data_IF_508178654046
#
_entry.id   IF_508178654046
#
_cell.length_a   1.000
_cell.length_b   1.000
_cell.length_c   1.000
_cell.angle_alpha   90.00
_cell.angle_beta   90.00
_cell.angle_gamma   90.00
#
_symmetry.space_group_name_H-M   'P 1'
#
loop_
_entity.id
_entity.type
_entity.pdbx_description
1 polymer ?
#
# COMPACT_ATOMS: atom_id res chain seq x y z
N UNK A 1 -29.66 14.42 13.60
CA UNK A 1 -30.77 14.53 12.61
C UNK A 1 -30.00 14.78 11.22
N UNK A 2 -29.17 16.24 11.63
CA UNK A 2 -28.89 16.62 10.38
C UNK A 2 -27.41 16.10 9.69
N UNK A 3 -27.12 14.79 10.42
CA UNK A 3 -25.81 13.76 9.57
C UNK A 3 -26.00 13.04 8.87
N UNK A 4 -27.57 12.65 8.85
CA UNK A 4 -28.26 11.33 8.03
C UNK A 4 -28.53 12.07 7.15
N UNK A 5 -29.17 13.33 6.88
CA UNK A 5 -29.55 13.41 5.51
C UNK A 5 -28.58 13.45 4.82
N UNK A 6 -26.90 14.08 4.89
CA UNK A 6 -25.95 13.84 4.42
C UNK A 6 -25.57 12.86 3.83
N UNK A 7 -26.03 11.10 4.13
CA UNK A 7 -25.80 10.15 3.90
C UNK A 7 -26.40 9.94 2.48
N UNK A 8 -27.85 10.42 2.48
CA UNK A 8 -28.85 10.15 1.59
C UNK A 8 -28.59 11.13 0.18
N UNK A 9 -28.18 11.73 -0.24
CA UNK A 9 -27.58 12.52 -1.22
C UNK A 9 -26.74 12.03 -2.12
N UNK A 10 -25.77 11.60 -1.98
CA UNK A 10 -24.69 11.75 -2.63
C UNK A 10 -24.48 10.18 -3.16
N UNK A 11 -25.37 10.01 -4.06
CA UNK A 11 -24.91 8.70 -5.24
C UNK A 11 -23.74 9.32 -6.10
N UNK A 12 -22.69 8.93 -6.23
CA UNK A 12 -21.36 9.41 -7.17
C UNK A 12 -19.88 8.61 -6.19
N UNK A 13 -19.17 8.13 -7.19
CA UNK A 13 -17.94 7.44 -7.24
C UNK A 13 -17.62 7.25 -5.51
N UNK A 14 -17.50 6.32 -5.54
CA UNK A 14 -17.20 5.64 -4.07
C UNK A 14 -15.83 6.24 -3.06
N UNK A 15 -15.01 6.39 -3.69
CA UNK A 15 -13.54 7.47 -2.94
C UNK A 15 -13.93 8.82 -2.15
N UNK A 16 -15.19 9.49 -3.00
CA UNK A 16 -14.96 11.02 -2.61
C UNK A 16 -16.01 11.03 -1.59
N UNK A 17 -17.11 9.54 -1.24
CA UNK A 17 -17.43 9.68 0.04
C UNK A 17 -16.84 9.14 1.05
N UNK A 18 -15.98 8.50 0.88
CA UNK A 18 -15.16 7.96 1.93
C UNK A 18 -13.99 9.34 2.45
N UNK A 19 -13.61 9.58 1.65
CA UNK A 19 -12.78 10.70 2.48
C UNK A 19 -13.84 11.89 3.03
N UNK A 20 -14.50 12.16 2.61
CA UNK A 20 -15.26 13.42 3.91
C UNK A 20 -15.45 12.53 5.40
N UNK A 21 -15.95 11.31 5.13
CA UNK A 21 -16.21 10.58 6.30
C UNK A 21 -14.66 9.97 7.10
N UNK A 22 -13.62 9.94 6.27
CA UNK A 22 -12.03 10.08 6.70
C UNK A 22 -11.50 11.41 7.37
N UNK A 23 -12.09 12.25 6.80
CA UNK A 23 -11.50 13.98 7.24
C UNK A 23 -11.94 14.05 8.44
N UNK A 24 -13.30 13.43 9.07
CA UNK A 24 -13.76 13.63 10.32
C UNK A 24 -13.16 12.69 11.63
N UNK A 25 -13.05 11.81 11.18
CA UNK A 25 -12.24 10.28 11.84
C UNK A 25 -10.71 10.78 11.62
N UNK A 26 -9.85 11.40 10.96
CA UNK A 26 -8.30 12.04 10.54
C UNK A 26 -8.09 12.74 11.91
N UNK A 27 -8.59 13.04 13.24
CA UNK A 27 -8.18 13.82 14.15
C UNK A 27 -6.38 13.12 14.46
N UNK A 28 -6.06 12.15 13.95
CA UNK A 28 -4.75 12.37 13.87
C UNK A 28 -4.33 11.64 12.66
N UNK A 29 -4.44 12.79 11.63
CA UNK A 29 -4.13 12.40 10.38
C UNK A 29 -2.57 12.18 10.14
N UNK A 30 -1.73 12.76 11.28
CA UNK A 30 -0.41 13.14 11.07
C UNK A 30 -0.10 11.00 10.90
N UNK A 31 -0.49 9.94 11.94
CA UNK A 31 -0.49 8.96 11.15
C UNK A 31 -0.47 8.24 9.54
N UNK A 32 -1.68 8.94 9.38
CA UNK A 32 -2.16 8.41 7.85
C UNK A 32 -0.88 8.94 6.92
N UNK A 33 -0.22 10.43 7.14
CA UNK A 33 0.83 10.96 6.30
C UNK A 33 2.04 10.29 6.45
N UNK A 34 2.26 9.63 8.06
CA UNK A 34 3.87 8.57 8.22
C UNK A 34 3.57 7.74 7.40
N UNK A 35 2.62 7.04 7.12
CA UNK A 35 2.55 5.79 6.72
C UNK A 35 2.60 5.77 5.22
N UNK A 36 1.94 7.08 4.75
CA UNK A 36 2.27 7.52 3.15
C UNK A 36 3.56 7.68 2.79
N UNK A 37 4.14 8.56 3.80
CA UNK A 37 5.94 8.70 3.60
C UNK A 37 6.58 7.65 3.80
N UNK A 38 6.06 6.87 4.62
CA UNK A 38 6.93 5.57 4.90
C UNK A 38 6.71 4.36 3.31
N UNK A 39 5.52 4.06 2.77
CA UNK A 39 5.16 3.90 1.68
C UNK A 39 5.85 4.01 0.33
N UNK A 40 6.18 5.42 0.22
CA UNK A 40 6.41 6.49 -0.77
C UNK A 40 7.99 5.76 -0.81
N UNK A 41 8.56 6.12 0.14
CA UNK A 41 10.02 5.40 0.72
C UNK A 41 10.37 4.06 0.07
N UNK A 42 9.80 3.52 0.81
CA UNK A 42 10.03 1.76 0.62
C UNK A 42 9.79 1.85 -0.92
N UNK A 43 8.85 1.87 -1.68
CA UNK A 43 8.78 2.13 -3.15
C UNK A 43 9.51 2.55 -3.69
N UNK A 44 10.18 3.94 -3.58
CA UNK A 44 11.07 4.09 -4.21
C UNK A 44 12.52 3.49 -4.04
N UNK A 45 12.75 2.74 -3.03
CA UNK A 45 13.68 2.07 -2.77
C UNK A 45 13.62 0.85 -3.57
N UNK A 46 12.95 0.28 -3.79
CA UNK A 46 12.52 -0.59 -4.39
C UNK A 46 12.37 -0.59 -6.16
N UNK A 47 11.96 0.99 -6.46
CA UNK A 47 11.91 1.18 -8.09
C UNK A 47 13.39 1.25 -8.18
N UNK A 48 14.29 1.52 -7.64
CA UNK A 48 16.21 1.98 -7.71
C UNK A 48 16.88 0.28 -7.68
N UNK A 49 16.14 -0.43 -6.53
CA UNK A 49 16.57 -2.17 -7.08
C UNK A 49 16.71 -2.72 -7.93
N UNK A 50 15.05 -2.44 -8.26
CA UNK A 50 14.49 -3.04 -9.66
C UNK A 50 15.12 -2.64 -10.90
N UNK A 51 15.45 -1.41 -11.09
CA UNK A 51 16.04 -0.89 -12.09
C UNK A 51 17.58 -0.78 -12.17
N UNK A 52 18.21 -0.89 -11.20
CA UNK A 52 19.40 -1.33 -10.47
C UNK A 52 20.12 -2.44 -11.08
N UNK A 53 19.33 -3.55 -10.60
CA UNK A 53 19.27 -5.07 -11.14
C UNK A 53 19.33 -5.26 -12.15
N UNK A 54 17.98 -4.71 -12.96
CA UNK A 54 17.84 -5.34 -14.64
C UNK A 54 18.74 -4.87 -15.03
N UNK A 55 19.32 -3.72 -14.93
CA UNK A 55 19.87 -2.47 -15.45
C UNK A 55 21.53 -3.29 -15.28
N UNK A 56 22.18 -3.30 -14.31
CA UNK A 56 23.54 -4.71 -14.11
C UNK A 56 23.49 -6.38 -14.79
N UNK A 57 22.05 -6.34 -14.70
CA UNK A 57 22.09 -8.01 -15.79
C UNK A 57 22.10 -7.82 -17.16
N UNK A 58 21.75 -6.83 -17.56
CA UNK A 58 21.65 -6.33 -18.71
C UNK A 58 23.12 -6.19 -19.02
N UNK A 59 23.83 -5.47 -18.50
CA UNK A 59 24.92 -4.68 -18.96
C UNK A 59 25.77 -6.04 -19.08
N UNK A 60 25.94 -7.04 -17.88
CA UNK A 60 26.36 -8.11 -17.54
C UNK A 60 26.49 -9.42 -19.04
N UNK A 61 24.76 -9.25 -19.66
CA UNK A 61 24.42 -10.35 -20.35
C UNK A 61 25.07 -9.58 -21.82
N UNK A 62 25.43 -8.11 -22.35
CA UNK A 62 25.46 -7.47 -23.07
C UNK A 62 26.86 -7.51 -23.18
N UNK A 63 27.79 -7.55 -22.14
CA UNK A 63 29.45 -7.72 -22.39
C UNK A 63 29.67 -9.02 -22.72
N UNK A 64 28.71 -10.04 -22.56
CA UNK A 64 28.99 -11.27 -23.14
C UNK A 64 29.22 -12.29 -21.48
N UNK A 65 29.50 -11.87 -20.79
CA UNK A 65 30.16 -12.56 -19.70
C UNK A 65 29.61 -13.82 -18.88
N UNK A 66 28.03 -13.51 -19.18
CA UNK A 66 26.92 -14.38 -18.61
C UNK A 66 26.80 -15.92 -19.63
N UNK A 67 27.26 -15.70 -21.07
CA UNK A 67 26.86 -16.50 -22.12
C UNK A 67 28.24 -17.05 -23.55
N UNK A 68 29.46 -16.06 -23.07
CA UNK A 68 30.88 -16.15 -23.64
C UNK A 68 30.28 -15.88 -25.34
N UNK A 69 29.49 -15.63 -25.65
CA UNK A 69 29.33 -15.11 -26.38
C UNK A 69 29.46 -13.67 -26.20
N UNK A 70 29.95 -12.96 -27.23
CA UNK A 70 29.64 -11.19 -27.25
C UNK A 70 29.00 -10.78 -28.52
N UNK A 71 28.23 -10.47 -28.46
CA UNK A 71 27.12 -10.22 -29.95
C UNK A 71 27.71 -9.10 -30.33
N UNK A 72 28.19 -8.92 -31.39
CA UNK A 72 28.54 -7.60 -32.50
C UNK A 72 27.63 -6.78 -32.26
N UNK A 73 27.17 -6.12 -31.48
CA UNK A 73 26.24 -4.96 -32.11
C UNK A 73 27.13 -4.20 -32.11
N UNK A 74 27.24 -3.36 -33.16
CA UNK A 74 27.55 -2.01 -33.32
C UNK A 74 26.85 -0.75 -32.02
N UNK A 75 25.77 -0.87 -31.86
CA UNK A 75 25.57 -0.05 -30.65
C UNK A 75 24.57 -0.83 -29.18
N UNK A 76 25.67 -0.80 -28.65
CA UNK A 76 25.22 -1.86 -27.48
C UNK A 76 24.60 -0.88 -26.18
N UNK A 77 24.65 0.19 -26.35
CA UNK A 77 24.35 1.24 -25.42
C UNK A 77 22.25 1.63 -25.94
N UNK A 78 22.47 1.41 -26.72
CA UNK A 78 20.84 1.35 -27.49
C UNK A 78 19.77 0.57 -26.86
N UNK A 79 19.92 -0.47 -26.99
CA UNK A 79 19.38 -1.81 -25.96
C UNK A 79 19.10 -1.48 -24.80
N UNK A 80 20.52 -1.11 -24.34
CA UNK A 80 20.44 -0.97 -22.63
C UNK A 80 19.70 0.30 -22.22
N UNK A 81 19.66 1.22 -22.95
CA UNK A 81 19.11 2.55 -22.75
C UNK A 81 17.36 2.28 -23.04
N UNK A 82 16.89 1.06 -23.57
CA UNK A 82 15.15 0.60 -24.00
C UNK A 82 15.61 -0.33 -22.75
N UNK A 83 16.14 -1.42 -21.88
CA UNK A 83 15.84 -2.20 -21.32
C UNK A 83 15.74 -1.26 -19.77
N UNK A 84 15.99 -0.83 -19.51
CA UNK A 84 16.31 0.43 -18.22
C UNK A 84 15.19 1.08 -18.10
N UNK A 85 14.96 1.64 -19.41
CA UNK A 85 13.28 2.86 -19.33
C UNK A 85 12.51 1.83 -19.48
N UNK A 86 11.95 0.80 -20.27
CA UNK A 86 11.05 -0.42 -19.87
C UNK A 86 11.42 -0.98 -18.19
N UNK A 87 12.02 -0.98 -17.27
CA UNK A 87 12.31 -1.78 -16.59
C UNK A 87 11.80 -0.69 -15.59
N UNK A 88 11.82 0.43 -15.56
CA UNK A 88 11.82 1.76 -15.05
C UNK A 88 10.01 2.21 -15.22
N UNK A 89 9.38 1.52 -16.14
CA UNK A 89 8.02 1.87 -16.69
C UNK A 89 7.28 0.89 -15.70
N UNK A 90 7.88 -0.32 -15.77
CA UNK A 90 7.06 -1.43 -15.05
C UNK A 90 7.05 -1.31 -13.17
N UNK A 91 8.49 -1.02 -13.33
CA UNK A 91 8.50 -0.73 -11.60
C UNK A 91 7.71 0.46 -11.19
N UNK A 92 7.48 1.56 -11.93
CA UNK A 92 7.02 3.01 -11.66
C UNK A 92 5.04 2.34 -11.46
N UNK A 93 4.95 1.49 -12.71
CA UNK A 93 3.54 0.83 -13.26
C UNK A 93 2.96 0.06 -11.26
N UNK A 94 4.19 -0.94 -11.48
CA UNK A 94 3.32 -1.82 -10.50
C UNK A 94 3.85 -1.21 -8.70
N UNK A 95 4.58 -0.08 -8.67
CA UNK A 95 4.50 0.82 -7.65
C UNK A 95 3.16 1.54 -7.31
N UNK A 96 2.90 1.97 -8.74
CA UNK A 96 1.44 2.53 -7.92
C UNK A 96 0.39 2.37 -8.01
N UNK A 97 0.30 0.81 -8.21
CA UNK A 97 -0.96 -0.17 -7.51
C UNK A 97 -0.44 -0.56 -6.43
N UNK A 98 0.69 -0.52 -5.80
CA UNK A 98 0.85 -0.81 -4.58
C UNK A 98 0.77 0.43 -3.56
N UNK A 99 1.01 1.49 -3.64
CA UNK A 99 0.63 2.65 -3.55
C UNK A 99 -0.77 3.02 -2.96
N UNK A 100 -1.43 2.73 -4.04
CA UNK A 100 -3.40 3.08 -4.24
C UNK A 100 -3.73 1.37 -3.63
N UNK A 101 -3.00 0.43 -3.32
CA UNK A 101 -3.75 -1.10 -2.24
C UNK A 101 -3.04 -0.55 -0.83
N UNK A 102 -1.78 -0.13 -0.63
CA UNK A 102 -1.79 0.69 0.70
C UNK A 102 -2.69 1.52 1.59
N UNK A 103 -2.82 2.67 0.50
CA UNK A 103 -3.62 3.71 1.20
C UNK A 103 -5.14 2.88 1.18
N UNK A 104 -5.74 2.14 0.24
CA UNK A 104 -7.41 1.65 0.58
C UNK A 104 -7.24 0.86 1.62
N UNK A 105 -6.06 -0.09 2.39
CA UNK A 105 -5.73 -0.98 3.14
C UNK A 105 -6.37 -0.03 4.70
N UNK A 106 -5.60 0.93 3.99
CA UNK A 106 -5.65 1.92 5.67
C UNK A 106 -6.91 2.88 5.58
N UNK A 107 -7.64 3.53 4.58
CA UNK A 107 -8.86 3.48 4.66
C UNK A 107 -9.64 2.84 5.46
N UNK A 108 -9.61 1.31 4.56
CA UNK A 108 -10.53 0.42 5.59
C UNK A 108 -10.02 0.11 6.98
N UNK A 109 -9.16 -0.05 7.17
CA UNK A 109 -8.46 0.08 8.80
C UNK A 109 -9.44 1.62 9.94
N UNK A 110 -9.55 2.65 8.93
CA UNK A 110 -9.53 3.87 9.46
C UNK A 110 -11.13 4.21 9.62
N UNK A 111 -11.90 3.10 8.80
CA UNK A 111 -13.20 3.01 8.83
C UNK A 111 -13.73 2.09 9.61
N UNK A 112 -13.06 1.00 10.16
CA UNK A 112 -13.10 0.11 11.30
C UNK A 112 -12.60 0.62 12.48
N UNK A 113 -11.75 1.69 12.95
CA UNK A 113 -12.07 2.30 13.75
C UNK A 113 -13.03 3.40 14.04
N UNK A 114 -14.09 3.96 13.26
CA UNK A 114 -14.98 4.31 13.14
C UNK A 114 -16.16 3.70 13.99
N UNK A 115 -16.60 2.47 13.31
CA UNK A 115 -17.40 1.81 13.14
C UNK A 115 -17.38 0.61 14.43
N UNK A 116 -16.88 0.14 14.61
CA UNK A 116 -16.11 -0.46 15.96
C UNK A 116 -15.35 0.03 16.95
N UNK A 117 -16.24 -0.85 17.90
CA UNK A 117 -15.14 0.46 19.11
C UNK A 117 -14.59 -0.57 20.15
N UNK A 118 -14.52 -2.06 19.47
CA UNK A 118 -13.88 -3.77 20.20
C UNK A 118 -15.22 -3.98 20.75
N UNK A 119 -16.25 -4.15 21.07
CA UNK A 119 -17.30 -4.64 22.11
C UNK A 119 -18.03 -5.85 21.36
N UNK A 120 -18.36 -6.72 22.08
CA UNK A 120 -18.41 -7.93 21.78
C UNK A 120 -19.79 -7.99 20.67
N UNK A 121 -20.05 -7.09 20.84
CA UNK A 121 -21.22 -6.65 19.53
C UNK A 121 -20.92 -6.07 18.08
N UNK A 122 -19.68 -5.47 19.00
CA UNK A 122 -19.21 -4.62 17.14
C UNK A 122 -17.49 -4.52 17.15
N UNK A 123 -16.81 -6.06 17.08
CA UNK A 123 -15.39 -6.17 17.10
C UNK A 123 -15.10 -5.21 16.05
N UNK A 124 -13.98 -4.80 16.46
CA UNK A 124 -12.81 -4.66 14.96
C UNK A 124 -12.68 -5.97 14.13
N UNK A 125 -12.21 -5.73 12.65
CA UNK A 125 -12.20 -6.55 11.82
C UNK A 125 -10.75 -6.62 11.54
N UNK A 126 -10.25 -5.48 11.79
CA UNK A 126 -8.27 -5.30 11.19
C UNK A 126 -7.67 -6.13 11.69
N UNK A 127 -6.40 -6.62 11.03
CA UNK A 127 -5.55 -7.43 11.75
C UNK A 127 -4.94 -6.95 13.24
N UNK A 128 -4.74 -8.56 13.79
CA UNK A 128 -4.42 -8.34 14.93
C UNK A 128 -2.80 -7.53 15.14
N UNK A 129 -2.08 -7.55 14.34
CA UNK A 129 -0.90 -6.88 14.41
C UNK A 129 -0.73 -5.35 14.38
N UNK A 130 -1.70 -4.82 13.46
CA UNK A 130 -2.44 -3.41 13.41
C UNK A 130 -3.01 -3.15 15.08
N UNK A 131 -4.15 -4.10 15.28
CA UNK A 131 -4.70 -3.86 16.72
C UNK A 131 -3.42 -3.75 17.28
N UNK A 132 -2.59 -4.51 17.65
CA UNK A 132 -1.42 -4.21 19.14
C UNK A 132 -0.34 -3.21 18.54
N UNK A 133 -0.30 -2.57 17.64
CA UNK A 133 0.75 -1.68 17.23
C UNK A 133 -0.84 -0.42 17.50
N UNK A 134 -1.43 -0.74 17.37
CA UNK A 134 -2.54 0.88 18.71
C UNK A 134 -2.66 0.82 19.77
N UNK A 135 -2.55 -0.60 20.31
CA UNK A 135 -3.13 -0.63 21.37
C UNK A 135 -4.41 -0.76 21.79
N UNK A 136 -5.66 -1.44 20.60
CA UNK A 136 -6.75 -1.61 20.41
C UNK A 136 -6.84 -3.20 20.71
N UNK A 137 -8.06 -3.64 21.10
CA UNK A 137 -8.15 -5.17 21.59
C UNK A 137 -9.39 -4.87 21.19
N UNK A 138 -9.81 -6.19 20.86
CA UNK A 138 -11.26 -6.50 20.93
C UNK A 138 -11.83 -7.58 22.34
N UNK A 139 -12.73 -7.07 23.37
CA UNK A 139 -13.25 -7.38 24.51
C UNK A 139 -13.77 -9.16 24.14
N UNK A 140 -13.32 -9.75 24.70
CA UNK A 140 -14.01 -11.02 24.96
C UNK A 140 -15.41 -10.68 25.33
N UNK A 141 -16.17 -11.76 24.56
CA UNK A 141 -17.19 -11.63 25.06
C UNK A 141 -17.31 -12.30 26.47
N UNK A 142 -18.23 -11.70 27.59
CA UNK A 142 -18.37 -12.40 28.92
C UNK A 142 -19.38 -13.40 28.36
N UNK A 143 -18.86 -14.77 28.65
CA UNK A 143 -19.41 -15.87 28.94
C UNK A 143 -18.39 -17.13 28.30
N UNK A 144 -17.21 -16.96 28.39
CA UNK A 144 -16.30 -18.02 29.39
C UNK A 144 -16.24 -18.46 30.24
N UNK A 145 -17.23 -18.95 31.40
CA UNK A 145 -16.98 -19.29 32.73
C UNK A 145 -16.27 -20.36 32.87
N UNK A 146 -15.12 -20.40 33.17
CA UNK A 146 -14.50 -21.57 33.68
C UNK A 146 -14.48 -22.63 33.44
N UNK A 147 -14.04 -23.34 32.81
CA UNK A 147 -14.37 -24.97 33.00
C UNK A 147 -13.15 -25.39 32.05
N UNK A 148 -12.65 -26.03 33.63
CA UNK A 148 -11.54 -27.54 33.16
C UNK A 148 -9.92 -26.90 32.51
#
# INVERSE_FOLDING_TARGET
RNAFIMIAIYGQNFCSASGSALSLLSRNLVRLVVVDKVTDFILFIGKLVIVGSVGGMAYIYLEGILIGLRPNLHYTFAPLCIIILCSYLVASLFSSVFETGVETTFLCFLEDLERNDGSAEKPYFMSTNLLQILGKYNRKPNGSHDKN
#
